data_IF_339467937004
#
_entry.id   IF_339467937004
#
_cell.length_a   1.000
_cell.length_b   1.000
_cell.length_c   1.000
_cell.angle_alpha   90.00
_cell.angle_beta   90.00
_cell.angle_gamma   90.00
#
_symmetry.space_group_name_H-M   'P 1'
#
loop_
_entity.id
_entity.type
_entity.pdbx_description
1 polymer ?
#
# COMPACT_ATOMS: atom_id res chain seq x y z
N UNK A 1 30.68 3.24 -10.75
CA UNK A 1 29.68 2.15 -11.18
C UNK A 1 29.58 1.45 -12.74
N UNK A 2 30.13 0.51 -13.11
CA UNK A 2 29.93 -0.16 -14.15
C UNK A 2 28.52 -0.54 -14.95
N UNK A 3 29.00 0.10 -16.03
CA UNK A 3 27.16 -0.26 -16.48
C UNK A 3 26.55 -1.63 -15.87
N UNK A 4 27.45 -3.03 -15.96
CA UNK A 4 26.85 -4.05 -15.63
C UNK A 4 25.89 -4.39 -14.19
N UNK A 5 26.83 -4.00 -13.36
CA UNK A 5 26.45 -2.75 -11.92
C UNK A 5 24.89 -2.10 -12.06
N UNK A 6 24.75 -1.56 -12.84
CA UNK A 6 23.83 -0.40 -13.21
C UNK A 6 22.89 -1.07 -13.29
N UNK A 7 22.75 -2.45 -14.15
CA UNK A 7 21.73 -3.08 -14.59
C UNK A 7 21.27 -3.90 -13.88
N UNK A 8 21.63 -4.63 -12.84
CA UNK A 8 21.46 -5.79 -11.65
C UNK A 8 20.98 -4.71 -10.54
N UNK A 9 21.19 -3.56 -10.26
CA UNK A 9 21.17 -2.76 -9.16
C UNK A 9 19.43 -2.71 -9.71
N UNK A 10 18.90 -1.68 -10.96
CA UNK A 10 17.56 -1.66 -11.57
C UNK A 10 17.07 -3.36 -11.81
N UNK A 11 17.16 -3.81 -12.52
CA UNK A 11 16.60 -5.24 -12.33
C UNK A 11 15.85 -6.00 -10.61
N UNK A 12 16.85 -5.77 -9.76
CA UNK A 12 16.94 -5.69 -8.54
C UNK A 12 15.33 -5.10 -8.04
N UNK A 13 15.67 -3.88 -8.24
CA UNK A 13 14.79 -2.73 -8.21
C UNK A 13 13.63 -2.77 -8.61
N UNK A 14 13.41 -3.23 -9.80
CA UNK A 14 12.21 -3.22 -10.40
C UNK A 14 11.59 -4.77 -9.99
N UNK A 15 12.15 -5.98 -9.13
CA UNK A 15 11.47 -7.21 -8.93
C UNK A 15 11.06 -6.37 -7.35
N UNK A 16 11.94 -6.05 -6.72
CA UNK A 16 11.42 -5.20 -5.27
C UNK A 16 10.08 -4.06 -5.21
N UNK A 17 10.15 -3.36 -6.29
CA UNK A 17 8.43 -2.50 -6.00
C UNK A 17 7.94 -3.00 -6.70
N UNK A 18 7.43 -4.26 -7.86
CA UNK A 18 6.61 -5.09 -8.08
C UNK A 18 6.13 -6.22 -6.89
N UNK A 19 6.75 -6.24 -5.89
CA UNK A 19 6.76 -7.40 -4.91
C UNK A 19 5.69 -6.12 -3.86
N UNK A 20 6.28 -5.02 -3.62
CA UNK A 20 5.35 -4.28 -2.70
C UNK A 20 4.25 -3.80 -3.40
N UNK A 21 4.08 -3.53 -4.76
CA UNK A 21 2.72 -3.04 -5.37
C UNK A 21 1.59 -4.14 -5.05
N UNK A 22 1.99 -5.48 -5.22
CA UNK A 22 1.50 -6.80 -4.82
C UNK A 22 1.11 -6.95 -3.66
N UNK A 23 1.79 -6.70 -2.42
CA UNK A 23 0.97 -6.56 -1.29
C UNK A 23 0.29 -5.48 -0.68
N UNK A 24 0.90 -3.81 -1.07
CA UNK A 24 -0.17 -3.31 -1.15
C UNK A 24 -1.19 -2.84 -1.75
N UNK A 25 -1.60 -3.42 -3.13
CA UNK A 25 -2.83 -3.73 -4.00
C UNK A 25 -3.44 -4.94 -3.00
N UNK A 26 -3.12 -5.90 -2.61
CA UNK A 26 -3.99 -6.79 -1.67
C UNK A 26 -4.59 -5.93 -0.52
N UNK A 27 -3.43 -5.02 0.08
CA UNK A 27 -4.32 -4.09 1.31
C UNK A 27 -5.31 -2.93 0.65
N UNK A 28 -5.24 -2.28 -0.28
CA UNK A 28 -6.37 -1.63 -0.82
C UNK A 28 -7.10 -2.49 -1.33
N UNK A 29 -7.26 -3.31 -1.83
CA UNK A 29 -8.34 -4.03 -2.39
C UNK A 29 -9.24 -4.70 -0.92
N UNK A 30 -8.41 -4.68 0.09
CA UNK A 30 -9.08 -5.62 1.50
C UNK A 30 -9.69 -4.32 2.10
N UNK A 31 -9.35 -2.93 2.14
CA UNK A 31 -10.15 -1.64 2.45
C UNK A 31 -11.27 -1.35 1.59
N UNK A 32 -11.58 -1.50 0.25
CA UNK A 32 -12.25 -1.50 -0.44
C UNK A 32 -13.29 -2.50 0.19
N UNK A 33 -13.19 -3.45 -0.04
CA UNK A 33 -13.84 -4.70 0.37
C UNK A 33 -14.62 -4.70 1.81
N UNK A 34 -13.69 -4.08 2.65
CA UNK A 34 -14.38 -3.55 4.37
C UNK A 34 -15.29 -2.76 4.32
N UNK A 35 -14.98 -1.88 3.91
CA UNK A 35 -15.65 -0.63 3.48
C UNK A 35 -16.90 -0.92 2.81
N UNK A 36 -17.55 -1.72 1.88
CA UNK A 36 -18.64 -2.30 0.88
C UNK A 36 -19.21 -3.05 2.02
N UNK A 37 -18.49 -3.95 2.87
CA UNK A 37 -19.33 -4.83 3.62
C UNK A 37 -19.81 -3.97 4.53
N UNK A 38 -19.08 -3.43 5.45
CA UNK A 38 -19.49 -2.19 6.39
C UNK A 38 -20.68 -1.39 5.88
N UNK A 39 -21.06 -0.40 4.42
CA UNK A 39 -22.13 -0.58 3.79
C UNK A 39 -23.01 -1.36 3.97
N UNK A 40 -22.87 -2.66 3.53
CA UNK A 40 -23.92 -3.67 3.30
C UNK A 40 -24.77 -3.81 4.96
N UNK A 41 -23.86 -3.65 5.49
CA UNK A 41 -24.53 -4.29 7.39
C UNK A 41 -24.88 -2.82 7.98
N UNK A 42 -24.58 -2.09 7.12
CA UNK A 42 -25.12 -0.35 7.69
C UNK A 42 -26.62 -0.52 7.03
N UNK A 43 -26.80 -0.93 5.89
CA UNK A 43 -28.15 -0.61 4.94
C UNK A 43 -29.05 -1.61 5.49
N UNK A 44 -28.42 -3.09 5.98
CA UNK A 44 -29.45 -4.04 6.33
C UNK A 44 -29.84 -4.35 7.76
N UNK A 45 -30.85 -3.98 8.13
CA UNK A 45 -31.49 -3.85 9.50
C UNK A 45 -31.68 -5.20 10.01
N UNK A 46 -31.97 -6.46 8.94
CA UNK A 46 -32.00 -7.65 9.82
C UNK A 46 -30.61 -8.31 10.13
N UNK A 47 -29.84 -7.48 9.24
CA UNK A 47 -28.31 -8.16 9.67
C UNK A 47 -27.65 -7.81 11.20
N UNK A 48 -28.03 -6.55 11.06
CA UNK A 48 -28.14 -5.76 12.38
C UNK A 48 -28.27 -6.10 13.45
N UNK A 49 -28.98 -7.80 13.86
CA UNK A 49 -29.96 -7.87 14.51
C UNK A 49 -28.95 -8.26 16.25
N UNK A 50 -27.72 -9.25 15.77
CA UNK A 50 -26.87 -9.74 16.22
C UNK A 50 -25.59 -8.90 15.70
N UNK A 51 -24.79 -8.28 17.29
CA UNK A 51 -23.31 -7.09 16.25
C UNK A 51 -22.04 -8.17 16.33
N UNK A 52 -22.19 -9.44 17.25
CA UNK A 52 -20.84 -10.11 17.13
C UNK A 52 -20.41 -10.36 16.20
N UNK A 53 -20.96 -11.00 14.69
CA UNK A 53 -20.03 -11.54 14.11
C UNK A 53 -19.67 -10.19 13.40
N UNK A 54 -20.36 -9.13 13.25
CA UNK A 54 -19.67 -8.10 12.27
C UNK A 54 -18.18 -7.70 13.09
N UNK A 55 -18.48 -7.35 14.10
CA UNK A 55 -17.41 -6.91 15.38
C UNK A 55 -16.23 -7.65 15.05
N UNK A 56 -16.37 -9.25 14.76
CA UNK A 56 -15.61 -10.03 14.31
C UNK A 56 -14.69 -9.73 13.37
N UNK A 57 -15.37 -10.12 12.59
CA UNK A 57 -14.96 -9.00 11.25
C UNK A 57 -14.46 -7.56 11.42
N UNK A 58 -14.98 -6.88 11.93
CA UNK A 58 -14.42 -5.65 12.11
C UNK A 58 -12.86 -5.54 12.65
N UNK A 59 -12.77 -6.57 14.15
CA UNK A 59 -11.32 -6.89 14.71
C UNK A 59 -10.34 -7.20 13.75
N UNK A 60 -10.67 -8.15 12.87
CA UNK A 60 -9.79 -9.11 12.07
C UNK A 60 -9.81 -8.12 11.05
N UNK A 61 -10.48 -7.53 10.23
CA UNK A 61 -9.57 -6.60 9.39
C UNK A 61 -8.77 -5.60 9.88
N UNK A 62 -8.82 -5.01 11.04
CA UNK A 62 -8.27 -3.98 11.50
C UNK A 62 -6.80 -4.46 11.89
N UNK A 63 -6.87 -6.09 12.52
CA UNK A 63 -5.63 -6.75 13.05
C UNK A 63 -4.88 -6.62 11.74
N UNK A 64 -5.35 -7.13 10.52
CA UNK A 64 -5.04 -7.60 9.12
C UNK A 64 -3.96 -6.18 8.99
N UNK A 65 -5.36 -5.54 8.79
CA UNK A 65 -4.02 -4.53 7.72
C UNK A 65 -3.18 -3.36 8.71
N UNK A 66 -3.55 -3.35 9.64
CA UNK A 66 -2.14 -3.12 10.72
C UNK A 66 -1.23 -3.62 10.36
N UNK A 67 -1.00 -4.84 10.28
CA UNK A 67 -0.36 -6.10 10.20
C UNK A 67 0.31 -5.51 8.77
N UNK A 68 -0.32 -5.60 7.93
CA UNK A 68 0.26 -5.22 6.27
C UNK A 68 0.96 -3.99 5.89
N UNK A 69 0.14 -2.88 6.67
CA UNK A 69 0.47 -1.75 6.47
C UNK A 69 1.81 -1.59 7.51
N UNK A 70 2.15 -1.81 8.33
CA UNK A 70 3.25 -1.79 9.31
C UNK A 70 4.47 -2.67 8.83
N UNK A 71 4.23 -4.11 7.95
CA UNK A 71 5.55 -4.91 7.13
C UNK A 71 6.05 -3.88 5.93
N UNK A 72 4.98 -2.83 5.04
CA UNK A 72 5.63 -1.99 4.22
C UNK A 72 6.51 -1.05 4.74
N UNK A 73 6.60 -0.53 5.72
CA UNK A 73 7.06 0.63 6.24
C UNK A 73 8.12 0.09 7.39
N UNK A 74 8.27 -1.13 7.78
CA UNK A 74 9.45 -2.14 8.72
C UNK A 74 10.74 -1.48 8.35
N UNK A 75 11.62 -1.66 9.40
CA UNK A 75 13.08 -1.34 9.28
C UNK A 75 14.13 -2.07 9.12
N UNK A 76 13.39 -3.74 9.30
CA UNK A 76 14.21 -4.82 9.06
C UNK A 76 14.64 -5.09 7.42
N UNK A 77 16.49 -4.76 7.36
CA UNK A 77 17.09 -4.41 6.65
C UNK A 77 17.03 -6.03 5.67
N UNK A 78 16.25 -7.32 5.98
CA UNK A 78 15.99 -8.09 5.47
C UNK A 78 15.26 -7.95 4.38
N UNK A 79 13.80 -7.30 4.51
CA UNK A 79 12.51 -7.52 3.87
C UNK A 79 12.55 -6.53 2.64
N UNK A 80 11.58 -6.63 2.50
CA UNK A 80 11.69 -6.14 0.78
C UNK A 80 10.51 -5.11 0.83
N UNK A 81 10.79 -4.08 1.27
CA UNK A 81 10.11 -2.90 1.37
C UNK A 81 9.73 -1.21 1.04
N UNK A 82 8.85 -1.05 0.82
CA UNK A 82 9.15 0.62 0.48
C UNK A 82 10.32 1.43 0.44
N UNK A 83 10.42 1.69 2.12
CA UNK A 83 11.58 2.52 2.97
C UNK A 83 12.89 1.46 2.46
N UNK A 84 12.90 0.35 2.24
CA UNK A 84 14.62 -0.43 1.74
C UNK A 84 15.00 -0.03 0.44
N UNK A 85 13.85 0.12 -0.19
CA UNK A 85 14.14 0.39 -1.85
C UNK A 85 14.59 2.07 -1.72
N UNK A 86 14.12 2.34 -1.00
CA UNK A 86 14.84 3.97 -1.45
C UNK A 86 16.23 4.20 -0.78
N UNK A 87 15.87 3.12 0.37
CA UNK A 87 17.35 3.64 0.77
C UNK A 87 18.68 2.91 0.12
N UNK A 88 17.99 1.85 -0.84
CA UNK A 88 19.02 1.27 -1.49
C UNK A 88 18.87 2.57 -3.10
N UNK A 89 18.50 2.86 -3.15
CA UNK A 89 18.51 4.04 -4.64
C UNK A 89 18.99 5.02 -4.25
N UNK A 90 19.23 5.93 -2.56
CA UNK A 90 19.87 6.96 -2.49
C UNK A 90 21.49 6.37 -2.30
N UNK A 91 21.90 4.73 -1.41
CA UNK A 91 22.63 4.35 -1.76
C UNK A 91 24.07 4.42 -2.93
N UNK A 92 22.76 3.79 -4.26
CA UNK A 92 22.80 3.78 -5.42
C UNK A 92 22.68 4.84 -6.55
N UNK A 93 22.81 6.37 -6.18
CA UNK A 93 22.19 6.86 -6.93
C UNK A 93 22.53 6.85 -8.60
N UNK A 94 23.98 6.66 -9.31
CA UNK A 94 24.36 6.32 -10.75
C UNK A 94 23.85 4.87 -11.49
N UNK A 95 22.94 4.34 -10.88
CA UNK A 95 21.82 3.25 -11.48
C UNK A 95 21.13 3.96 -12.06
N UNK A 96 20.08 5.13 -11.20
CA UNK A 96 19.19 5.81 -12.43
C UNK A 96 19.72 7.26 -12.25
N UNK A 97 20.13 7.75 -13.54
CA UNK A 97 20.36 8.44 -14.18
C UNK A 97 19.24 9.75 -14.97
N UNK A 98 19.24 10.79 -15.46
CA UNK A 98 18.25 11.72 -16.33
C UNK A 98 18.13 10.75 -17.18
N UNK A 99 19.50 10.88 -18.03
CA UNK A 99 18.99 10.63 -19.19
C UNK A 99 18.56 9.22 -19.50
N UNK A 100 19.30 7.99 -18.13
CA UNK A 100 18.18 6.83 -18.61
C UNK A 100 16.81 7.05 -17.69
N UNK A 101 16.12 7.42 -17.09
CA UNK A 101 14.93 7.62 -17.04
C UNK A 101 14.26 8.08 -18.15
N UNK A 102 14.90 9.23 -18.64
CA UNK A 102 13.67 9.82 -20.10
C UNK A 102 14.11 9.23 -21.28
N UNK A 103 15.22 8.45 -21.15
CA UNK A 103 15.00 7.42 -22.44
C UNK A 103 14.06 6.56 -22.48
N UNK A 104 13.09 6.18 -20.99
CA UNK A 104 12.18 5.03 -20.76
C UNK A 104 10.89 5.59 -21.12
N UNK A 105 10.70 6.74 -21.35
CA UNK A 105 9.76 7.61 -21.75
C UNK A 105 8.92 7.08 -23.02
N UNK A 106 8.37 6.04 -23.14
CA UNK A 106 7.80 5.51 -24.77
C UNK A 106 7.86 6.46 -26.02
N UNK A 107 8.41 6.11 -27.09
CA UNK A 107 8.24 7.02 -28.16
C UNK A 107 6.83 7.99 -28.79
N UNK A 108 5.68 7.81 -28.23
CA UNK A 108 4.68 8.12 -28.60
C UNK A 108 4.59 9.23 -27.34
N UNK A 109 5.02 9.30 -26.35
CA UNK A 109 5.37 10.57 -25.14
C UNK A 109 6.52 11.37 -25.30
N UNK A 110 7.00 11.61 -26.20
CA UNK A 110 8.35 11.80 -26.97
C UNK A 110 8.83 13.13 -26.50
N UNK A 111 8.06 13.81 -25.59
CA UNK A 111 8.25 15.30 -24.92
C UNK A 111 9.45 14.95 -23.49
N UNK A 112 10.57 14.98 -24.15
CA UNK A 112 11.38 15.14 -22.88
C UNK A 112 11.50 16.16 -22.08
N UNK A 113 10.92 17.21 -22.41
CA UNK A 113 10.29 18.00 -20.88
C UNK A 113 9.70 17.75 -19.80
N UNK A 114 8.91 16.79 -20.38
CA UNK A 114 7.74 16.00 -19.74
C UNK A 114 8.79 15.32 -18.33
N UNK A 115 9.37 14.37 -19.18
CA UNK A 115 10.35 13.32 -18.54
C UNK A 115 11.17 14.61 -18.06
N UNK A 116 11.99 15.21 -18.22
CA UNK A 116 12.70 16.22 -17.10
C UNK A 116 12.04 16.62 -16.26
N UNK A 117 11.08 16.96 -16.55
CA UNK A 117 9.89 17.61 -15.13
C UNK A 117 9.32 16.44 -14.38
N UNK A 118 9.27 15.27 -14.30
CA UNK A 118 9.22 14.47 -13.66
C UNK A 118 10.54 13.89 -13.01
N UNK A 119 11.48 13.91 -13.81
CA UNK A 119 12.73 13.14 -13.06
C UNK A 119 13.04 14.68 -12.12
N UNK A 120 12.83 15.62 -12.45
CA UNK A 120 13.21 16.31 -11.26
C UNK A 120 12.06 16.51 -9.75
N UNK A 121 11.21 15.60 -9.86
CA UNK A 121 10.51 15.33 -8.35
C UNK A 121 11.34 14.35 -7.81
N UNK A 122 12.48 13.56 -8.28
CA UNK A 122 13.42 13.02 -7.52
C UNK A 122 15.56 13.90 -7.89
N UNK A 123 15.13 14.53 -8.53
CA UNK A 123 16.51 15.04 -8.19
C UNK A 123 16.75 16.81 -8.50
N UNK A 124 17.52 17.59 -8.33
CA UNK A 124 17.73 19.04 -8.16
C UNK A 124 17.31 19.45 -10.03
N UNK A 125 16.33 20.58 -10.42
CA UNK A 125 16.47 20.88 -11.98
C UNK A 125 17.73 20.40 -12.60
N UNK A 126 17.58 20.08 -13.58
CA UNK A 126 18.77 19.54 -14.68
C UNK A 126 20.18 18.60 -14.03
N UNK A 127 19.86 18.18 -12.54
CA UNK A 127 20.56 17.54 -12.35
C UNK A 127 20.46 15.91 -13.02
N UNK A 128 21.42 15.42 -13.26
CA UNK A 128 21.79 14.32 -13.73
C UNK A 128 21.51 13.07 -12.93
N UNK A 129 21.49 13.60 -11.63
CA UNK A 129 21.60 12.59 -10.24
C UNK A 129 20.39 12.64 -9.48
N UNK A 130 19.65 11.44 -8.73
CA UNK A 130 18.91 11.57 -7.89
C UNK A 130 19.55 12.31 -6.44
N UNK A 131 18.97 13.50 -5.68
CA UNK A 131 18.86 13.74 -4.82
C UNK A 131 18.86 13.30 -3.47
N UNK A 132 19.68 12.68 -2.71
CA UNK A 132 19.95 12.28 -1.52
C UNK A 132 18.61 12.64 -0.76
N UNK A 133 18.84 13.85 -0.38
CA UNK A 133 18.04 15.46 0.20
C UNK A 133 16.73 14.84 0.11
N UNK A 134 16.09 14.92 -1.10
CA UNK A 134 14.80 14.84 -1.42
C UNK A 134 14.02 13.06 -1.04
N UNK A 135 15.13 12.35 -1.59
CA UNK A 135 14.67 10.59 -0.89
C UNK A 135 14.66 10.02 0.57
N UNK A 136 15.44 10.87 1.39
CA UNK A 136 15.52 11.29 3.07
C UNK A 136 14.45 11.90 3.55
N UNK A 137 14.03 13.36 3.01
CA UNK A 137 12.47 13.51 3.08
C UNK A 137 11.46 12.82 3.12
N UNK A 138 11.10 12.12 1.81
CA UNK A 138 10.50 10.95 1.97
C UNK A 138 10.22 10.24 2.48
N UNK A 139 11.88 9.42 2.97
CA UNK A 139 11.77 7.99 4.29
C UNK A 139 11.29 9.02 5.91
N UNK A 140 11.57 10.11 5.51
CA UNK A 140 11.33 10.67 7.18
C UNK A 140 9.84 11.16 7.22
N UNK A 141 8.93 11.32 5.87
CA UNK A 141 7.53 11.61 6.00
C UNK A 141 6.70 10.09 5.82
N UNK A 142 7.37 8.99 5.30
CA UNK A 142 6.73 7.83 5.26
C UNK A 142 7.09 6.80 7.02
N UNK A 143 8.16 7.50 7.35
CA UNK A 143 8.22 7.15 9.33
C UNK A 143 7.01 7.77 9.75
N UNK A 144 6.86 8.90 9.37
CA UNK A 144 6.11 10.16 10.47
C UNK A 144 4.75 9.53 9.98
N UNK A 145 4.19 9.65 9.04
CA UNK A 145 2.56 8.75 9.02
C UNK A 145 1.89 7.56 8.96
N UNK A 146 3.27 6.87 9.21
CA UNK A 146 2.94 5.17 9.57
C UNK A 146 3.53 5.01 11.35
N UNK A 147 3.93 5.95 11.79
CA UNK A 147 4.10 5.93 13.41
C UNK A 147 2.87 5.47 14.45
N UNK A 148 1.93 5.96 14.15
CA UNK A 148 0.68 6.02 14.52
C UNK A 148 0.21 4.28 14.87
N UNK A 149 -0.13 3.48 13.17
CA UNK A 149 -0.19 2.18 13.27
C UNK A 149 0.66 1.20 13.63
N UNK A 150 2.15 1.72 13.53
CA UNK A 150 3.42 1.10 13.74
C UNK A 150 3.11 0.78 15.08
N UNK A 151 3.35 1.66 16.40
CA UNK A 151 3.06 1.86 17.31
C UNK A 151 1.46 1.25 18.15
N UNK A 152 0.70 1.64 17.14
CA UNK A 152 -0.39 0.03 17.65
C UNK A 152 -0.18 -1.55 17.30
N UNK A 153 0.38 -1.32 16.28
CA UNK A 153 0.69 -2.84 15.97
C UNK A 153 1.27 -3.53 17.19
N UNK A 154 2.59 -2.56 17.74
CA UNK A 154 3.47 -2.66 18.52
C UNK A 154 3.07 -3.27 19.79
N UNK A 155 2.09 -2.32 20.39
CA UNK A 155 1.51 -2.24 22.09
C UNK A 155 0.20 -2.71 21.86
N UNK A 156 -0.89 -3.33 21.10
CA UNK A 156 -1.53 -4.05 20.82
C UNK A 156 -2.08 -5.22 20.13
N UNK A 157 -1.39 -5.47 19.04
CA UNK A 157 -1.72 -6.46 17.84
C UNK A 157 -0.73 -7.63 18.10
N UNK A 158 0.40 -7.16 18.09
CA UNK A 158 1.99 -7.87 17.96
C UNK A 158 2.61 -8.19 19.72
N UNK A 159 1.95 -7.50 20.75
CA UNK A 159 2.59 -8.07 21.82
C UNK A 159 1.61 -6.79 22.83
N UNK A 160 1.00 -7.59 23.63
CA UNK A 160 0.19 -7.44 24.52
C UNK A 160 1.29 -6.39 26.23
N UNK A 161 1.39 -5.22 25.26
CA UNK A 161 2.26 -4.96 26.34
C UNK A 161 1.74 -3.96 27.64
N UNK A 162 2.54 -4.55 28.69
CA UNK A 162 2.00 -4.33 30.30
C UNK A 162 2.07 -2.90 30.25
N UNK A 163 2.65 -2.13 29.22
CA UNK A 163 3.12 -0.68 29.26
C UNK A 163 2.55 0.47 27.99
N UNK A 164 1.55 0.20 27.91
CA UNK A 164 0.93 0.72 26.91
C UNK A 164 0.59 2.31 26.24
N UNK A 165 1.73 2.42 25.87
CA UNK A 165 2.51 4.11 26.23
C UNK A 165 1.38 5.24 24.77
N UNK A 166 0.86 3.88 23.80
CA UNK A 166 -0.21 4.43 22.71
C UNK A 166 -1.83 4.85 23.48
N UNK A 167 -1.78 6.47 23.98
CA UNK A 167 -2.73 6.56 24.08
C UNK A 167 -4.57 6.84 23.22
N UNK A 168 -3.68 6.76 21.99
CA UNK A 168 -4.46 7.50 20.75
C UNK A 168 -4.58 5.71 19.82
N UNK A 169 -5.53 5.29 19.69
CA UNK A 169 -5.77 4.14 18.51
C UNK A 169 -6.42 4.75 17.63
N UNK A 170 -5.27 3.82 16.54
CA UNK A 170 -5.85 4.29 14.89
C UNK A 170 -7.07 4.50 14.88
N UNK A 171 -8.15 5.18 14.33
CA UNK A 171 -9.42 4.91 13.59
C UNK A 171 -9.14 4.00 12.38
N UNK A 172 -10.39 3.92 11.84
CA UNK A 172 -10.78 3.72 10.15
C UNK A 172 -10.02 4.38 9.28
N UNK A 173 -10.14 6.01 9.49
CA UNK A 173 -9.78 6.75 8.92
C UNK A 173 -8.00 6.73 8.83
N UNK A 174 -7.27 7.05 10.16
CA UNK A 174 -5.67 6.69 10.28
C UNK A 174 -5.34 5.76 9.27
N UNK A 175 -6.52 4.55 9.06
CA UNK A 175 -5.77 3.39 8.64
C UNK A 175 -5.93 3.89 7.14
N UNK A 176 -7.16 4.43 6.60
CA UNK A 176 -7.50 4.73 5.33
C UNK A 176 -6.38 5.92 4.72
N UNK A 177 -6.27 6.93 5.29
CA UNK A 177 -5.04 8.25 5.18
C UNK A 177 -3.56 7.13 5.19
N UNK A 178 -3.33 6.20 6.03
CA UNK A 178 -1.81 5.88 5.35
C UNK A 178 -1.71 4.83 4.51
N UNK A 179 -2.91 4.08 4.10
CA UNK A 179 -2.65 3.42 2.58
C UNK A 179 -2.73 4.43 1.20
N UNK A 180 -3.53 5.27 1.54
CA UNK A 180 -3.62 6.53 0.47
C UNK A 180 -2.22 6.58 0.40
N UNK A 181 -1.37 7.11 1.50
CA UNK A 181 -0.22 8.05 1.47
C UNK A 181 0.83 6.87 0.84
N UNK A 182 0.83 5.73 1.41
CA UNK A 182 1.80 4.96 1.09
C UNK A 182 1.25 3.97 -0.69
N UNK A 183 0.61 4.39 -1.26
CA UNK A 183 0.03 4.60 -2.40
C UNK A 183 0.56 5.64 -3.40
N UNK A 184 0.58 6.87 -2.48
CA UNK A 184 0.91 7.42 -3.68
C UNK A 184 2.48 8.24 -3.51
N UNK A 185 3.40 7.47 -2.34
CA UNK A 185 4.87 6.86 -2.36
C UNK A 185 5.17 6.23 -3.30
N UNK A 186 4.59 5.20 -3.04
CA UNK A 186 4.61 3.85 -4.29
C UNK A 186 4.07 4.29 -5.75
N UNK A 187 3.50 5.24 -6.39
CA UNK A 187 3.38 5.26 -7.55
C UNK A 187 4.83 5.70 -8.00
N UNK A 188 5.19 7.30 -6.92
CA UNK A 188 6.43 7.74 -7.51
C UNK A 188 7.53 6.90 -7.58
N UNK A 189 7.58 6.20 -6.59
CA UNK A 189 9.14 5.31 -6.84
C UNK A 189 9.14 3.80 -8.20
N UNK A 190 7.51 3.63 -8.35
CA UNK A 190 7.14 2.99 -9.92
C UNK A 190 7.74 3.51 -10.55
N UNK A 191 6.91 4.80 -10.88
CA UNK A 191 7.49 5.68 -11.76
C UNK A 191 9.23 5.93 -11.91
N UNK A 192 10.00 6.34 -11.15
CA UNK A 192 11.43 6.21 -11.09
C UNK A 192 11.86 4.99 -11.29
N UNK A 193 11.11 3.90 -10.76
CA UNK A 193 11.93 2.60 -11.45
C UNK A 193 10.98 2.04 -13.12
N UNK A 194 10.20 1.87 -13.25
CA UNK A 194 9.69 1.84 -14.74
C UNK A 194 9.56 2.57 -15.63
N UNK A 195 9.58 3.78 -15.67
CA UNK A 195 9.04 5.01 -16.56
C UNK A 195 7.97 5.14 -16.94
N UNK A 196 7.07 4.24 -16.35
CA UNK A 196 5.46 4.32 -16.44
C UNK A 196 4.70 4.65 -15.31
N UNK A 197 4.05 5.74 -15.45
CA UNK A 197 3.29 6.32 -14.24
C UNK A 197 1.58 5.28 -14.18
N UNK A 198 1.44 4.84 -13.10
CA UNK A 198 0.53 4.23 -12.59
C UNK A 198 -0.52 4.90 -11.92
N UNK A 199 -1.81 4.80 -12.06
CA UNK A 199 -2.95 5.06 -10.90
C UNK A 199 -3.08 5.21 -9.42
N UNK A 200 -2.77 3.59 -9.05
CA UNK A 200 -2.65 3.48 -7.74
C UNK A 200 -2.22 1.72 -8.49
N UNK A 201 -1.42 1.14 -7.13
CA UNK A 201 -1.26 -0.07 -6.63
C UNK A 201 -2.37 -1.23 -6.60
N UNK A 202 -3.43 -0.57 -6.58
CA UNK A 202 -4.77 -1.75 -7.11
C UNK A 202 -5.56 -1.88 -7.54
N UNK A 203 -5.41 -2.99 -8.27
CA UNK A 203 -5.46 -4.05 -9.35
C UNK A 203 -6.97 -4.04 -9.74
N UNK A 204 -7.32 -3.75 -10.76
CA UNK A 204 -8.82 -4.20 -11.17
C UNK A 204 -9.66 -5.36 -10.97
N UNK A 205 -10.45 -5.83 -9.97
CA UNK A 205 -10.66 -7.05 -9.69
C UNK A 205 -11.52 -7.69 -10.93
N UNK A 206 -11.15 -8.63 -11.02
CA UNK A 206 -11.88 -9.35 -12.26
C UNK A 206 -13.64 -10.07 -12.16
N UNK A 207 -13.70 -10.24 -10.80
CA UNK A 207 -14.74 -10.73 -10.53
C UNK A 207 -15.70 -10.21 -9.41
N UNK A 208 -17.41 -10.21 -9.30
CA UNK A 208 -18.01 -9.87 -8.47
C UNK A 208 -17.93 -10.18 -7.49
N UNK A 209 -16.80 -9.93 -6.26
CA UNK A 209 -16.64 -10.99 -4.95
C UNK A 209 -18.18 -11.09 -4.07
N UNK A 210 -19.03 -10.02 -4.64
CA UNK A 210 -20.49 -9.56 -3.75
C UNK A 210 -21.32 -10.57 -3.75
N UNK A 211 -21.47 -11.44 -5.19
CA UNK A 211 -22.22 -12.55 -5.54
C UNK A 211 -22.21 -13.26 -4.04
N UNK A 212 -21.28 -13.90 -3.41
CA UNK A 212 -21.39 -15.03 -2.11
C UNK A 212 -22.14 -14.02 -1.44
N UNK A 213 -22.78 -12.81 -0.97
CA UNK A 213 -23.35 -12.48 -0.19
C UNK A 213 -24.17 -12.11 -0.66
N UNK A 214 -25.21 -12.60 -2.03
CA UNK A 214 -26.62 -12.71 -2.66
C UNK A 214 -27.72 -13.87 -2.48
N UNK A 215 -26.93 -14.49 -1.40
CA UNK A 215 -27.35 -16.16 -1.08
C UNK A 215 -27.21 -15.81 0.05
N UNK A 216 -28.63 -16.82 0.83
CA UNK A 216 -28.32 -17.08 2.18
C UNK A 216 -27.38 -17.81 2.83
N UNK A 217 -26.67 -17.88 3.61
CA UNK A 217 -25.79 -18.30 4.02
C UNK A 217 -25.83 -19.82 5.14
N UNK A 218 -27.55 -19.46 5.04
CA UNK A 218 -28.37 -20.84 6.64
C UNK A 218 -28.94 -21.19 5.61
N UNK A 219 -29.49 -21.83 5.13
CA UNK A 219 -30.87 -22.28 4.46
C UNK A 219 -32.12 -22.95 5.62
N UNK A 220 -33.28 -21.88 5.74
CA UNK A 220 -34.16 -22.24 6.79
C UNK A 220 -34.86 -23.26 6.17
N UNK A 221 -35.25 -23.77 7.03
CA UNK A 221 -35.81 -25.31 6.93
C UNK A 221 -37.59 -24.95 6.15
N UNK A 222 -37.99 -24.96 5.24
CA UNK A 222 -39.47 -24.86 4.88
C UNK A 222 -40.45 -25.38 6.54
N UNK A 223 -41.24 -24.17 7.02
CA UNK A 223 -41.70 -24.68 7.63
C UNK A 223 -43.12 -25.29 7.10
N UNK A 224 -43.42 -26.51 7.58
CA UNK A 224 -44.44 -27.51 6.31
C UNK A 224 -45.63 -26.85 7.77
N UNK A 225 -46.50 -26.13 6.66
CA UNK A 225 -47.62 -25.17 7.15
C UNK A 225 -48.44 -26.87 7.82
N UNK A 226 -48.31 -26.19 8.58
CA UNK A 226 -49.63 -27.62 9.14
C UNK A 226 -51.03 -26.69 8.80
N UNK A 227 -51.08 -27.58 7.49
CA UNK A 227 -52.43 -27.61 7.31
C UNK A 227 -53.55 -28.19 8.70
N UNK A 228 -53.90 -27.77 9.49
CA UNK A 228 -55.18 -28.40 10.24
C UNK A 228 -56.08 -27.20 10.39
#
# INVERSE_FOLDING_TARGET
MTEQEKVEFRQKWKKWIDKIGQDLGDLLISQDTFKEVAQIVASNKQIQSSPFFFTWIQNNYMDSIVVGLARLNDHDSRTILLHNLIKEIIKNPEAITRDYFVSRYKKWMQDRGIADNDFDKFAEKGNQYISSIKLDKDIKHLDKETQLIKNFRDQWVAHLDVNQATKQLPTHNDVEEALEFLDEIFRRYYMLIDGAGIGTAKPALAFDWKESLTHPWIEMPEEESDEN
#
